data_IF_033330638372
#
_entry.id   IF_033330638372
#
_cell.length_a   1.000
_cell.length_b   1.000
_cell.length_c   1.000
_cell.angle_alpha   90.00
_cell.angle_beta   90.00
_cell.angle_gamma   90.00
#
_symmetry.space_group_name_H-M   'P 1'
#
loop_
_entity.id
_entity.type
_entity.pdbx_description
1 polymer ?
#
# COMPACT_ATOMS: atom_id res chain seq x y z
N UNK A 1 15.33 -4.54 1.96
CA UNK A 1 14.73 -3.67 1.43
C UNK A 1 13.44 -3.85 1.12
N UNK A 2 12.28 -3.38 0.59
CA UNK A 2 10.69 -3.48 -0.11
C UNK A 2 10.98 -2.43 -0.40
N UNK A 3 10.71 -2.60 -1.59
CA UNK A 3 9.72 -0.96 -2.13
C UNK A 3 8.35 -1.49 -3.13
N UNK A 4 7.67 -0.45 -2.84
CA UNK A 4 6.82 -0.76 -3.94
C UNK A 4 6.66 0.87 -4.50
N UNK A 5 6.50 0.95 -6.18
CA UNK A 5 6.26 2.18 -6.79
C UNK A 5 5.04 2.26 -7.53
N UNK A 6 4.46 3.30 -7.41
CA UNK A 6 2.89 3.37 -7.86
C UNK A 6 2.10 2.47 -8.08
N UNK A 7 2.09 1.26 -6.96
CA UNK A 7 1.21 0.46 -7.02
C UNK A 7 -0.18 0.56 -6.65
N UNK A 8 -0.49 0.19 -7.86
CA UNK A 8 -2.31 0.05 -7.67
C UNK A 8 -3.13 -1.58 -7.79
N UNK A 9 -4.13 -1.23 -6.75
CA UNK A 9 -4.92 -2.77 -6.79
C UNK A 9 -6.11 -2.80 -7.36
N UNK A 10 -6.83 -3.18 -7.61
CA UNK A 10 -8.43 -3.16 -7.86
C UNK A 10 -8.71 -4.74 -7.95
N UNK A 11 -9.95 -4.42 -7.13
CA UNK A 11 -11.38 -5.44 -7.12
C UNK A 11 -12.22 -5.39 -8.15
N UNK A 12 -12.32 -5.67 -9.07
CA UNK A 12 -13.65 -5.96 -10.23
C UNK A 12 -12.82 -4.31 -10.23
N UNK A 13 -14.54 -3.36 -10.08
CA UNK A 13 -14.35 -2.05 -10.98
C UNK A 13 -13.82 -1.53 -9.83
N UNK A 14 -13.84 -1.45 -8.48
CA UNK A 14 -13.04 -0.61 -7.23
C UNK A 14 -11.39 -0.71 -7.22
N UNK A 15 -11.08 0.44 -7.45
CA UNK A 15 -10.12 0.68 -7.04
C UNK A 15 -9.88 0.89 -5.71
N UNK A 16 -8.61 -0.12 -4.76
CA UNK A 16 -8.70 -0.19 -3.28
C UNK A 16 -7.27 0.87 -3.03
N UNK A 17 -6.32 0.68 -4.21
CA UNK A 17 -5.13 1.24 -3.90
C UNK A 17 -4.68 2.22 -5.31
N UNK A 18 -4.54 3.26 -5.18
CA UNK A 18 -4.21 4.24 -6.47
C UNK A 18 -3.13 5.01 -6.09
N UNK A 19 -1.72 3.78 -7.40
CA UNK A 19 -0.68 4.56 -7.42
C UNK A 19 0.47 5.19 -6.00
N UNK A 20 0.11 3.92 -4.84
CA UNK A 20 0.73 3.95 -3.58
C UNK A 20 2.43 3.49 -3.91
N UNK A 21 3.09 4.44 -3.45
CA UNK A 21 4.40 4.25 -3.27
C UNK A 21 4.91 4.58 -2.01
N UNK A 22 5.79 3.25 -1.61
CA UNK A 22 6.30 3.21 -0.05
C UNK A 22 7.37 2.46 -0.20
N UNK A 23 8.59 2.13 1.11
CA UNK A 23 9.78 2.03 1.07
C UNK A 23 9.39 1.31 2.54
N UNK A 24 9.83 -0.02 2.56
CA UNK A 24 10.13 -0.72 4.15
C UNK A 24 11.63 -1.52 3.79
N UNK A 25 11.82 -0.48 5.17
CA UNK A 25 13.23 -0.84 5.67
C UNK A 25 14.15 -2.17 6.49
N UNK A 26 14.78 -2.55 6.08
CA UNK A 26 15.30 -4.10 7.16
C UNK A 26 15.66 -3.59 8.60
N UNK A 27 14.91 -4.44 9.44
CA UNK A 27 14.68 -3.82 11.09
C UNK A 27 13.68 -3.08 12.18
N UNK A 28 13.11 -2.99 10.43
CA UNK A 28 11.65 -2.08 11.13
C UNK A 28 10.85 -2.48 10.82
N UNK A 29 9.91 -2.81 12.18
CA UNK A 29 8.27 -3.26 11.86
C UNK A 29 7.43 -1.77 11.00
N UNK A 30 6.63 -2.30 10.24
CA UNK A 30 6.36 -0.94 9.44
C UNK A 30 4.80 -1.58 9.68
N UNK A 31 3.67 -0.49 9.64
CA UNK A 31 2.51 -0.85 9.67
C UNK A 31 1.78 0.32 8.95
N UNK A 32 0.06 0.30 8.56
CA UNK A 32 -0.31 0.69 8.11
C UNK A 32 -1.69 1.21 9.08
N UNK A 33 -1.91 2.38 9.56
CA UNK A 33 -3.32 2.69 10.11
C UNK A 33 -4.61 3.28 9.31
N UNK A 34 -5.68 2.80 8.79
CA UNK A 34 -6.50 3.67 7.99
C UNK A 34 -8.18 3.27 8.71
N UNK A 35 -9.12 4.06 8.44
CA UNK A 35 -10.51 3.40 8.16
C UNK A 35 -10.54 1.93 7.64
N UNK A 36 -11.71 1.40 8.05
CA UNK A 36 -12.12 0.28 6.69
C UNK A 36 -12.56 0.54 5.60
N UNK A 37 -11.76 -0.04 4.34
CA UNK A 37 -11.42 0.93 2.67
C UNK A 37 -10.95 1.87 2.80
N UNK A 38 -9.71 2.13 3.80
CA UNK A 38 -9.06 3.56 3.37
C UNK A 38 -8.04 2.97 2.29
N UNK A 39 -7.66 1.95 1.81
CA UNK A 39 -6.65 0.95 1.11
C UNK A 39 -7.39 -0.04 0.39
#
# INVERSE_FOLDING_TARGET
>A
MIEATELTKRYGGRTAVDRLSFTVRPGRVTGFLGPNGAG
#
